data_IF_415115923751
#
_entry.id   IF_415115923751
#
_cell.length_a   1.000
_cell.length_b   1.000
_cell.length_c   1.000
_cell.angle_alpha   90.00
_cell.angle_beta   90.00
_cell.angle_gamma   90.00
#
_symmetry.space_group_name_H-M   'P 1'
#
loop_
_entity.id
_entity.type
_entity.pdbx_description
1 polymer ?
#
# COMPACT_ATOMS: atom_id res chain seq x y z
N UNK A 1 15.11 -3.75 -9.38
CA UNK A 1 16.39 -3.57 -8.63
C UNK A 1 15.88 -3.32 -7.22
N UNK A 2 16.09 -4.20 -6.62
CA UNK A 2 14.97 -4.08 -5.00
C UNK A 2 15.69 -3.32 -4.03
N UNK A 3 17.26 -2.98 -4.06
CA UNK A 3 17.85 -2.01 -3.74
C UNK A 3 17.64 -0.71 -3.77
N UNK A 4 16.46 -0.03 -5.46
CA UNK A 4 16.52 1.35 -5.64
C UNK A 4 14.87 1.25 -4.87
N UNK A 5 14.58 0.11 -5.07
CA UNK A 5 13.08 -0.14 -4.56
C UNK A 5 13.06 0.02 -2.76
N UNK A 6 13.99 -0.24 -1.94
CA UNK A 6 14.18 -0.07 -0.39
C UNK A 6 14.19 1.14 -0.77
N UNK A 7 15.30 2.25 -0.68
CA UNK A 7 15.09 3.72 -1.27
C UNK A 7 13.75 4.20 -1.38
N UNK A 8 12.69 4.01 -2.62
CA UNK A 8 12.07 4.02 -2.87
C UNK A 8 10.73 3.88 -1.53
N UNK A 9 11.04 2.89 -1.00
CA UNK A 9 9.67 2.87 0.14
C UNK A 9 10.39 3.82 1.39
N UNK A 10 11.26 4.46 1.52
CA UNK A 10 11.94 5.41 2.50
C UNK A 10 12.64 4.49 3.73
N UNK A 11 12.42 3.16 3.52
CA UNK A 11 13.38 2.45 4.51
C UNK A 11 14.11 1.47 3.91
N UNK A 12 15.86 2.31 3.33
CA UNK A 12 16.91 2.18 3.02
C UNK A 12 17.90 1.64 4.32
N UNK A 13 18.56 0.52 4.52
CA UNK A 13 17.65 -0.77 3.83
C UNK A 13 17.41 -1.00 5.97
N UNK A 14 16.38 -1.99 5.82
CA UNK A 14 15.37 -2.78 6.58
C UNK A 14 15.42 -4.42 6.87
N UNK A 15 15.35 -5.16 7.79
CA UNK A 15 15.44 -6.48 7.74
C UNK A 15 14.05 -7.11 7.26
N UNK A 16 13.15 -6.22 7.42
CA UNK A 16 11.72 -6.13 6.48
C UNK A 16 11.55 -6.60 5.11
N UNK A 17 12.82 -6.11 4.02
CA UNK A 17 13.40 -6.37 3.02
C UNK A 17 13.56 -7.35 2.42
N UNK A 18 14.00 -8.16 3.37
CA UNK A 18 15.13 -9.36 3.08
C UNK A 18 14.36 -10.75 3.77
N UNK A 19 14.84 -11.82 2.95
CA UNK A 19 14.21 -13.02 2.68
C UNK A 19 14.11 -13.66 4.21
N UNK A 20 15.16 -13.84 4.57
CA UNK A 20 15.93 -14.09 5.50
C UNK A 20 15.84 -13.46 7.05
N UNK A 21 15.68 -11.94 6.89
CA UNK A 21 15.80 -10.99 7.50
C UNK A 21 16.92 -10.37 8.25
N UNK A 22 18.19 -11.58 7.80
CA UNK A 22 19.12 -10.86 8.29
C UNK A 22 19.99 -10.42 6.94
N UNK A 23 20.46 -11.29 5.93
CA UNK A 23 21.26 -11.06 5.09
C UNK A 23 20.81 -9.80 3.97
N UNK A 24 21.22 -8.54 4.15
CA UNK A 24 21.16 -8.08 2.64
C UNK A 24 21.34 -8.14 1.40
N UNK A 25 22.45 -9.19 0.77
CA UNK A 25 22.18 -10.21 -0.11
C UNK A 25 20.72 -10.76 -0.64
N UNK A 26 19.83 -10.86 0.73
CA UNK A 26 18.94 -11.66 0.35
C UNK A 26 17.53 -10.49 -0.09
N UNK A 27 18.15 -9.05 -0.62
CA UNK A 27 17.04 -7.89 -0.49
C UNK A 27 15.59 -8.15 -1.47
N UNK A 28 14.81 -8.49 -0.95
CA UNK A 28 13.53 -8.58 -2.59
C UNK A 28 12.43 -7.60 -2.05
N UNK A 29 12.69 -6.01 -1.73
CA UNK A 29 11.39 -5.58 -1.78
C UNK A 29 10.06 -5.41 -2.52
N UNK A 30 10.45 -5.49 -4.09
CA UNK A 30 9.83 -5.76 -5.71
C UNK A 30 8.45 -7.13 -5.01
N UNK A 31 8.92 -7.93 -4.43
CA UNK A 31 8.35 -9.01 -3.62
C UNK A 31 7.58 -9.26 -2.69
N UNK A 32 7.57 -7.94 -1.84
CA UNK A 32 6.99 -7.74 -0.94
C UNK A 32 5.69 -6.48 -1.58
N UNK A 33 4.22 -7.12 -0.63
CA UNK A 33 3.25 -5.96 -0.87
C UNK A 33 3.49 -4.67 0.57
N UNK A 34 3.83 -4.09 0.32
CA UNK A 34 4.11 -3.08 1.78
C UNK A 34 2.45 -2.32 1.79
N UNK A 35 2.48 -2.39 3.52
CA UNK A 35 1.20 -2.08 3.94
C UNK A 35 0.75 -0.67 4.32
N UNK A 36 1.78 -0.02 4.40
CA UNK A 36 1.93 1.75 4.63
C UNK A 36 1.75 2.35 2.86
N UNK A 37 2.24 1.66 2.22
CA UNK A 37 2.38 1.72 0.65
C UNK A 37 0.41 2.04 0.57
N UNK A 38 0.16 0.60 0.57
CA UNK A 38 -1.35 0.85 0.06
C UNK A 38 -2.71 1.97 0.91
N UNK A 39 -1.77 1.54 2.55
CA UNK A 39 -2.60 2.86 2.87
C UNK A 39 -2.87 4.31 2.55
N UNK A 40 -1.24 4.98 1.89
CA UNK A 40 -1.32 5.96 1.24
C UNK A 40 -2.00 5.56 -0.39
N UNK A 41 -2.34 4.93 -0.83
CA UNK A 41 -3.11 4.40 -1.94
C UNK A 41 -4.69 4.78 -1.55
N UNK A 42 -4.69 4.30 -0.47
CA UNK A 42 -6.36 4.36 -0.31
C UNK A 42 -6.98 5.67 0.47
N UNK A 43 -5.99 6.31 0.78
CA UNK A 43 -6.09 7.63 1.19
C UNK A 43 -6.02 8.44 -0.34
N UNK A 44 -5.34 8.45 -1.03
CA UNK A 44 -5.11 9.06 -2.38
C UNK A 44 -6.72 8.74 -3.28
N UNK A 45 -7.08 7.71 -3.13
CA UNK A 45 -8.37 7.14 -3.71
C UNK A 45 -9.42 8.08 -3.10
N UNK A 46 -9.37 7.94 -1.70
CA UNK A 46 -10.30 8.99 -0.97
C UNK A 46 -10.63 10.25 -1.64
N UNK A 47 -8.83 11.48 -1.07
CA UNK A 47 -8.98 12.36 -1.92
C UNK A 47 -9.59 12.73 -3.22
N UNK A 48 -8.80 11.55 -4.48
CA UNK A 48 -9.23 11.84 -5.69
C UNK A 48 -11.23 12.17 -5.77
N UNK A 49 -11.60 10.84 -4.83
CA UNK A 49 -12.86 10.71 -5.29
C UNK A 49 -13.78 12.33 -4.68
N UNK A 50 -13.24 12.54 -3.35
CA UNK A 50 -13.66 13.65 -3.00
C UNK A 50 -13.71 15.12 -3.96
N UNK A 51 -12.42 15.12 -4.68
CA UNK A 51 -12.23 16.35 -5.57
C UNK A 51 -13.06 16.41 -6.54
N UNK A 52 -13.17 14.93 -7.55
CA UNK A 52 -14.23 14.21 -8.41
C UNK A 52 -15.43 14.79 -7.84
N UNK A 53 -15.85 14.75 -7.23
CA UNK A 53 -17.46 14.69 -6.72
C UNK A 53 -17.31 16.67 -6.67
N UNK A 54 -16.37 17.44 -6.02
CA UNK A 54 -16.67 18.79 -6.33
C UNK A 54 -16.25 19.74 -7.57
N UNK A 55 -15.42 19.18 -8.39
CA UNK A 55 -15.01 19.17 -9.87
C UNK A 55 -16.45 18.66 -10.84
N UNK A 56 -17.63 18.45 -10.38
CA UNK A 56 -18.83 18.00 -11.65
C UNK A 56 -18.63 16.75 -12.29
N UNK A 57 -17.57 15.51 -11.82
CA UNK A 57 -17.59 13.84 -11.96
C UNK A 57 -18.13 13.13 -11.32
N UNK A 58 -19.09 12.94 -11.43
CA UNK A 58 -19.72 12.41 -9.73
C UNK A 58 -19.24 10.52 -10.11
N UNK A 59 -19.30 10.54 -11.44
CA UNK A 59 -19.30 9.20 -12.29
C UNK A 59 -17.94 8.39 -11.88
N UNK A 60 -16.85 9.59 -12.09
CA UNK A 60 -15.45 9.12 -11.40
C UNK A 60 -15.40 9.16 -10.23
N UNK A 61 -15.92 10.14 -9.57
CA UNK A 61 -16.46 9.99 -8.25
C UNK A 61 -16.08 8.53 -7.16
N UNK A 62 -17.83 8.11 -7.60
CA UNK A 62 -18.32 6.97 -7.09
C UNK A 62 -17.22 5.37 -7.70
N UNK A 63 -16.23 5.81 -8.99
CA UNK A 63 -15.52 4.41 -9.62
C UNK A 63 -14.44 4.89 -8.53
N UNK A 64 -13.52 6.26 -8.26
CA UNK A 64 -12.66 5.94 -7.36
C UNK A 64 -12.82 5.56 -5.67
N UNK A 65 -14.54 5.79 -5.29
CA UNK A 65 -14.71 5.62 -4.10
C UNK A 65 -14.91 4.06 -3.92
N UNK A 66 -15.43 3.22 -4.79
CA UNK A 66 -15.76 1.76 -4.90
C UNK A 66 -14.34 1.10 -5.43
N UNK A 67 -13.19 1.63 -5.67
CA UNK A 67 -11.80 1.15 -5.53
C UNK A 67 -10.93 1.47 -4.23
N UNK A 68 -11.36 2.58 -3.60
CA UNK A 68 -10.70 2.81 -2.13
C UNK A 68 -11.42 1.48 -1.38
N UNK A 69 -12.79 1.07 -1.75
CA UNK A 69 -13.90 0.12 -0.98
C UNK A 69 -12.62 -1.45 -0.83
N UNK A 70 -12.86 -1.59 -2.42
CA UNK A 70 -12.38 -2.84 -2.71
C UNK A 70 -10.53 -2.86 -1.88
N UNK A 71 -9.94 -1.72 -2.30
CA UNK A 71 -8.78 -1.90 -1.54
C UNK A 71 -8.43 -1.77 -0.36
N UNK A 72 -9.16 -1.17 0.80
CA UNK A 72 -9.68 -1.64 1.67
C UNK A 72 -9.93 -2.92 2.66
N UNK A 73 -10.71 -3.40 2.11
CA UNK A 73 -11.42 -4.72 2.43
C UNK A 73 -9.96 -6.07 2.09
N UNK A 74 -9.59 -5.96 0.45
CA UNK A 74 -8.12 -6.69 0.53
C UNK A 74 -6.87 -6.16 1.71
N UNK A 75 -6.57 -4.79 2.35
CA UNK A 75 -5.88 -4.88 3.13
C UNK A 75 -6.20 -5.25 4.38
N UNK A 76 -7.64 -5.54 5.33
CA UNK A 76 -8.15 -6.16 6.18
C UNK A 76 -7.83 -7.17 6.00
N UNK A 77 -8.43 -7.90 4.57
CA UNK A 77 -8.11 -9.30 5.21
C UNK A 77 -6.41 -9.88 4.67
N UNK A 78 -5.92 -9.28 3.97
CA UNK A 78 -4.26 -9.71 3.70
C UNK A 78 -3.20 -9.37 4.61
N UNK A 79 -3.47 -7.90 5.12
CA UNK A 79 -2.24 -7.52 6.20
C UNK A 79 -2.71 -7.64 8.17
N UNK A 80 -3.65 -7.90 8.03
CA UNK A 80 -4.55 -8.13 9.84
C UNK A 80 -4.06 -9.63 10.16
N UNK A 81 -3.34 -9.61 11.40
CA UNK A 81 -2.90 -11.04 11.46
C UNK A 81 -3.94 -11.18 12.95
N UNK A 82 -5.18 -11.89 12.77
CA UNK A 82 -6.14 -12.05 14.35
C UNK A 82 -5.25 -12.63 15.50
N UNK A 83 -4.42 -13.05 15.32
CA UNK A 83 -3.49 -13.71 16.15
C UNK A 83 -2.57 -12.57 17.42
N UNK A 84 -1.85 -11.94 16.64
CA UNK A 84 -0.81 -10.74 16.99
C UNK A 84 -1.96 -9.63 17.38
N UNK A 85 -3.22 -9.59 16.53
CA UNK A 85 -4.10 -8.26 17.02
C UNK A 85 -3.83 -7.08 16.09
N UNK A 86 -2.59 -7.15 14.96
CA UNK A 86 -2.13 -6.03 14.05
C UNK A 86 -2.17 -6.45 12.61
#
# INVERSE_FOLDING_TARGET
MDIASAAESGWDFSSRWFRDNHNIETIETTDIIPIDLNAFICWNLDILQYLLKHTGNPSKSKMFRDKREILRQAMLQIFYNNTEGA
#
